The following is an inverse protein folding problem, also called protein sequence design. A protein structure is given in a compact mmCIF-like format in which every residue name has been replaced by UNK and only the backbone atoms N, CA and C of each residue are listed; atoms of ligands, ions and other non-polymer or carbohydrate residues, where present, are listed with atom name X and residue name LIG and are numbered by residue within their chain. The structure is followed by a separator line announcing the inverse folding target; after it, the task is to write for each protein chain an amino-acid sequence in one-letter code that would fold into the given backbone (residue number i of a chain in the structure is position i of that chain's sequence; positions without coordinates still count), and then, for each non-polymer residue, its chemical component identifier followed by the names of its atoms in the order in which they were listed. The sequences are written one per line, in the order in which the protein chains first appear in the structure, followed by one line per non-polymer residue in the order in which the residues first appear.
data_IF_017003666597
#
_entry.id   IF_017003666597
#
_cell.length_a   1.000
_cell.length_b   1.000
_cell.length_c   1.000
_cell.angle_alpha   90.00
_cell.angle_beta   90.00
_cell.angle_gamma   90.00
#
_symmetry.space_group_name_H-M   'P 1'
#
loop_
_entity.id
_entity.type
_entity.pdbx_description
1 polymer ?
#
# COMPACT_ATOMS: atom_id res chain seq x y z
N UNK A 1 -16.37 -0.94 -6.43
CA UNK A 1 -15.38 -1.39 -7.03
C UNK A 1 -13.82 -1.18 -7.02
N UNK A 2 -13.27 -1.97 -6.27
CA UNK A 2 -11.95 -1.52 -6.05
C UNK A 2 -10.72 -1.83 -6.30
N UNK A 3 -10.31 -0.72 -7.14
CA UNK A 3 -9.34 -0.60 -8.43
C UNK A 3 -7.79 -0.16 -7.93
N UNK A 4 -6.81 -1.07 -8.79
CA UNK A 4 -5.17 -0.73 -8.48
C UNK A 4 -5.30 0.86 -7.88
N UNK A 5 -5.75 1.53 -8.13
CA UNK A 5 -5.24 3.30 -8.14
C UNK A 5 -5.71 3.30 -6.35
N UNK A 6 -6.89 2.54 -6.00
CA UNK A 6 -7.37 2.44 -4.69
C UNK A 6 -6.03 2.20 -3.74
N UNK A 7 -5.18 1.16 -4.10
CA UNK A 7 -3.97 0.54 -3.13
C UNK A 7 -3.04 2.23 -3.41
N UNK A 8 -2.98 2.64 -4.16
CA UNK A 8 -1.39 4.11 -4.01
C UNK A 8 -2.64 5.17 -3.02
N UNK A 9 -3.97 4.76 -3.14
CA UNK A 9 -4.58 5.85 -1.79
C UNK A 9 -4.26 5.30 -0.65
N UNK A 10 -4.27 4.34 -0.36
CA UNK A 10 -4.69 3.35 0.89
C UNK A 10 -3.48 3.55 1.75
N UNK A 11 -1.76 3.28 0.71
CA UNK A 11 -0.39 3.09 1.12
C UNK A 11 -0.10 4.35 1.20
N UNK A 12 -0.62 5.66 1.26
CA UNK A 12 -0.88 7.08 1.67
C UNK A 12 -1.03 7.15 2.80
N UNK A 13 -2.01 6.67 2.75
CA UNK A 13 -3.08 6.45 3.92
C UNK A 13 -2.45 6.10 5.35
N UNK A 14 -2.14 5.08 4.89
CA UNK A 14 -1.26 4.58 6.13
C UNK A 14 0.07 4.67 6.42
N UNK A 15 0.71 5.38 5.69
CA UNK A 15 2.05 6.01 5.60
C UNK A 15 1.98 7.01 6.84
N UNK A 16 0.76 8.12 6.36
CA UNK A 16 0.43 8.99 6.94
C UNK A 16 0.53 8.88 8.37
N UNK A 17 -0.41 7.58 8.33
CA UNK A 17 -1.08 7.33 9.64
C UNK A 17 0.01 6.62 10.76
N UNK A 18 1.22 5.49 10.04
CA UNK A 18 2.00 5.29 10.94
C UNK A 18 3.64 5.69 10.30
N UNK A 19 3.72 6.75 9.84
CA UNK A 19 4.48 7.33 9.43
C UNK A 19 5.52 6.11 8.71
N UNK A 20 7.49 6.62 9.02
CA UNK A 20 8.11 5.23 7.97
C UNK A 20 7.82 3.83 8.42
N UNK A 21 7.23 3.29 7.61
CA UNK A 21 7.05 1.76 8.18
C UNK A 21 7.72 1.18 7.12
N UNK A 22 7.55 -0.82 7.00
CA UNK A 22 8.16 -1.46 6.88
C UNK A 22 6.06 -2.55 5.49
N UNK A 23 6.73 -3.02 4.75
CA UNK A 23 5.81 -3.46 3.98
C UNK A 23 4.89 -4.33 4.31
N UNK A 24 4.79 -5.28 5.39
CA UNK A 24 4.11 -5.40 6.28
C UNK A 24 2.72 -4.93 7.50
N UNK A 25 3.68 -3.76 7.45
CA UNK A 25 3.38 -2.94 8.70
C UNK A 25 2.01 -2.18 8.13
N UNK A 26 2.61 -1.80 6.18
CA UNK A 26 1.59 -1.05 5.91
C UNK A 26 0.23 -1.57 5.11
N UNK A 27 0.73 -3.19 5.15
CA UNK A 27 -0.44 -4.15 4.29
C UNK A 27 -1.40 -4.46 5.86
N UNK A 28 -1.18 -4.76 6.87
CA UNK A 28 -1.84 -5.17 8.12
C UNK A 28 -2.53 -3.49 8.01
N UNK A 29 -2.21 -2.16 8.07
CA UNK A 29 -3.41 -1.18 7.83
C UNK A 29 -3.80 -1.10 7.11
N UNK A 30 -3.68 -1.70 5.66
CA UNK A 30 -4.74 -1.52 4.74
C UNK A 30 -5.54 -2.81 4.92
N UNK A 31 -5.40 -3.92 5.59
CA UNK A 31 -6.29 -4.92 5.91
C UNK A 31 -7.31 -4.37 7.11
N UNK A 32 -6.98 -3.97 8.27
CA UNK A 32 -7.85 -3.06 9.13
C UNK A 32 -8.46 -2.40 8.54
N UNK A 33 -8.27 -1.26 8.01
CA UNK A 33 -9.13 -0.16 7.51
C UNK A 33 -10.10 -0.33 6.17
N UNK A 34 -9.50 -1.15 5.04
CA UNK A 34 -10.47 -1.47 3.93
C UNK A 34 -10.51 -3.29 3.34
N UNK A 35 -10.91 -4.04 4.36
CA UNK A 35 -11.00 -5.07 4.20
C UNK A 35 -12.40 -5.53 3.78
N UNK A 36 -13.83 -5.12 4.08
CA UNK A 36 -14.64 -5.03 3.76
C UNK A 36 -14.59 -4.51 1.37
N UNK A 37 -13.32 -3.60 1.27
CA UNK A 37 -13.31 -3.36 0.25
C UNK A 37 -12.39 -4.53 -0.54
N UNK A 38 -11.97 -4.85 -0.36
CA UNK A 38 -10.46 -5.95 -0.31
C UNK A 38 -11.56 -7.05 -1.05
N UNK A 39 -12.23 -7.47 0.07
CA UNK A 39 -13.34 -8.74 -0.37
C UNK A 39 -14.18 -9.28 -1.09
N UNK A 40 -14.15 -7.43 -1.77
CA UNK A 40 -14.99 -7.12 -3.04
C UNK A 40 -14.18 -6.86 -3.84
N UNK A 41 -13.18 -7.07 -4.06
CA UNK A 41 -12.34 -6.73 -5.08
C UNK A 41 -12.16 -7.59 -6.56
N UNK A 42 -12.93 -9.11 -6.24
CA UNK A 42 -12.74 -10.06 -6.84
C UNK A 42 -11.38 -10.76 -7.07
N UNK A 43 -10.59 -11.05 -7.72
CA UNK A 43 -9.68 -11.62 -8.22
C UNK A 43 -8.24 -10.55 -7.03
N UNK A 44 -8.43 -9.59 -7.58
CA UNK A 44 -7.60 -8.80 -6.64
C UNK A 44 -7.52 -8.62 -4.98
N UNK A 45 -8.76 -9.49 -4.50
CA UNK A 45 -8.30 -9.83 -2.93
C UNK A 45 -7.85 -11.02 -3.06
N UNK A 46 -7.44 -12.30 -3.82
CA UNK A 46 -6.18 -12.85 -3.57
C UNK A 46 -4.61 -12.54 -4.09
N UNK A 47 -4.66 -11.15 -4.42
CA UNK A 47 -3.64 -10.48 -5.24
C UNK A 47 -2.79 -9.23 -4.57
N UNK A 48 -3.62 -8.90 -3.82
CA UNK A 48 -3.73 -7.04 -3.51
C UNK A 48 -1.71 -7.12 -2.54
N UNK A 49 -1.95 -7.92 -2.04
CA UNK A 49 -0.24 -7.42 -1.76
C UNK A 49 1.02 -7.52 -2.65
N UNK A 50 0.90 -8.16 -3.64
CA UNK A 50 1.35 -8.14 -4.73
C UNK A 50 1.13 -6.70 -5.58
N UNK A 51 0.09 -6.46 -6.02
CA UNK A 51 -0.73 -5.18 -6.54
C UNK A 51 -0.18 -3.86 -5.45
N UNK A 52 -0.14 -4.49 -4.30
CA UNK A 52 0.30 -3.21 -3.44
C UNK A 52 1.76 -2.89 -3.69
N UNK A 53 2.37 -3.48 -4.03
CA UNK A 53 3.85 -3.62 -4.22
C UNK A 53 4.28 -2.79 -5.88
N UNK A 54 3.52 -3.24 -6.46
CA UNK A 54 3.33 -2.38 -7.63
C UNK A 54 3.12 -1.16 -7.68
N UNK A 55 1.90 -0.67 -6.68
CA UNK A 55 1.26 0.60 -6.52
C UNK A 55 2.34 1.16 -5.35
N UNK A 56 3.18 0.83 -4.81
CA UNK A 56 4.20 1.43 -4.27
C UNK A 56 5.52 1.78 -5.14
N UNK A 57 5.77 0.84 -6.27
CA UNK A 57 6.50 1.18 -6.99
C UNK A 57 6.17 2.75 -8.29
N UNK A 58 4.76 2.35 -8.67
CA UNK A 58 4.48 3.43 -8.90
C UNK A 58 4.55 4.93 -8.67
N UNK A 59 4.00 5.02 -6.97
CA UNK A 59 4.33 6.29 -6.29
C UNK A 59 5.30 6.65 -6.25
N UNK A 60 6.52 5.53 -6.02
CA UNK A 60 7.95 6.03 -6.16
C UNK A 60 8.28 6.40 -7.25
N UNK A 61 8.26 6.05 -8.39
CA UNK A 61 8.40 6.53 -9.38
C UNK A 61 7.85 8.15 -9.91
N UNK A 62 6.62 8.43 -9.35
CA UNK A 62 6.14 9.60 -9.27
C UNK A 62 6.80 10.51 -8.36
N UNK A 63 7.93 10.07 -7.46
CA UNK A 63 8.53 11.07 -6.62
C UNK A 63 7.66 11.06 -5.43
N UNK A 64 6.18 10.83 -5.00
CA UNK A 64 5.47 10.66 -3.62
C UNK A 64 6.18 9.53 -2.50
N UNK A 65 7.10 8.85 -2.91
CA UNK A 65 6.70 7.89 -2.14
C UNK A 65 9.02 7.13 -1.64
N UNK A 66 9.42 7.32 -0.80
CA UNK A 66 11.02 6.37 -1.16
C UNK A 66 10.86 4.93 -0.43
N UNK A 67 11.68 4.41 -0.77
CA UNK A 67 11.74 3.01 -0.31
C UNK A 67 13.04 3.13 -0.03
N UNK A 68 13.45 3.02 1.47
CA UNK A 68 15.05 3.21 1.88
C UNK A 68 15.10 1.83 2.53
N UNK A 69 16.65 1.99 3.58
CA UNK A 69 17.18 1.13 4.28
C UNK A 69 17.06 -0.67 4.45
N UNK A 70 17.46 -1.41 5.08
CA UNK A 70 17.99 -2.74 5.56
C UNK A 70 16.35 -2.94 5.66
N UNK A 71 15.39 -3.76 5.74
CA UNK A 71 14.06 -4.36 5.58
C UNK A 71 12.59 -3.86 4.85
N UNK A 72 13.14 -2.87 3.74
CA UNK A 72 12.03 -2.21 2.79
C UNK A 72 11.04 -1.21 3.51
N UNK A 73 11.70 -0.65 4.22
CA UNK A 73 11.05 0.32 4.76
C UNK A 73 10.09 1.75 3.61
N UNK A 74 9.09 1.71 3.88
CA UNK A 74 8.86 3.32 2.78
C UNK A 74 8.42 4.09 3.70
N UNK A 75 8.97 5.09 3.00
CA UNK A 75 8.35 6.13 3.71
C UNK A 75 7.79 7.81 2.64
N UNK A 76 7.10 7.99 2.85
CA UNK A 76 6.43 9.60 2.07
C UNK A 76 7.54 10.54 2.35
N UNK A 77 7.36 10.87 0.55
CA UNK A 77 8.67 12.50 0.22
C UNK A 77 7.95 13.38 0.44
#
# INVERSE_FOLDING_TARGET
MTTRDALKIWIVEALSALGPSTVPRIAQHIWENHEAELRQSGDLFYTWQYAMRWAGQILQNEGKLSKAGPGRTWMLI
#
